data_IF_207175974211
#
_entry.id   IF_207175974211
#
_cell.length_a   1.000
_cell.length_b   1.000
_cell.length_c   1.000
_cell.angle_alpha   90.00
_cell.angle_beta   90.00
_cell.angle_gamma   90.00
#
_symmetry.space_group_name_H-M   'P 1'
#
loop_
_entity.id
_entity.type
_entity.pdbx_description
1 polymer ?
#
# COMPACT_ATOMS: atom_id res chain seq x y z
N UNK A 1 4.94 31.40 2.78
CA UNK A 1 4.11 30.58 3.40
C UNK A 1 5.12 29.75 4.71
N UNK A 2 4.94 30.24 5.93
CA UNK A 2 5.80 29.50 6.79
C UNK A 2 4.78 28.47 7.07
N UNK A 3 5.62 27.01 6.53
CA UNK A 3 4.76 25.82 7.03
C UNK A 3 5.49 25.69 8.94
N UNK A 4 4.36 25.55 9.37
CA UNK A 4 4.39 25.60 11.25
C UNK A 4 4.81 23.59 11.37
N UNK A 5 5.73 23.86 12.33
CA UNK A 5 6.16 22.74 12.68
C UNK A 5 5.16 22.23 14.01
N UNK A 6 4.98 20.53 13.61
CA UNK A 6 3.82 19.71 13.96
C UNK A 6 3.82 20.09 15.66
N UNK A 7 3.00 19.95 15.94
CA UNK A 7 3.00 20.34 18.04
C UNK A 7 3.13 18.78 18.09
N UNK A 8 3.24 17.75 17.58
CA UNK A 8 3.85 16.55 18.25
C UNK A 8 4.11 15.52 16.85
N UNK A 9 4.97 14.69 17.03
CA UNK A 9 4.88 13.28 15.98
C UNK A 9 3.96 12.51 15.94
N UNK A 10 3.61 12.37 15.05
CA UNK A 10 2.23 11.19 14.44
C UNK A 10 3.21 9.49 14.99
N UNK A 11 2.29 9.00 15.64
CA UNK A 11 3.00 7.77 15.61
C UNK A 11 2.82 6.97 14.55
N UNK A 12 4.16 6.72 13.78
CA UNK A 12 4.28 5.87 12.54
C UNK A 12 3.79 4.24 13.09
N UNK A 13 2.97 3.89 12.29
CA UNK A 13 1.73 2.44 12.64
C UNK A 13 3.30 1.64 11.57
N UNK A 14 4.42 1.13 12.40
CA UNK A 14 5.48 0.31 11.73
C UNK A 14 4.86 -1.44 11.99
N UNK A 15 3.32 -1.70 12.32
CA UNK A 15 3.09 -3.09 12.17
C UNK A 15 2.94 -3.39 10.50
N UNK A 16 3.17 -5.02 10.34
CA UNK A 16 3.10 -5.32 9.26
C UNK A 16 1.92 -5.06 8.53
N UNK A 17 1.35 -4.81 7.52
CA UNK A 17 0.02 -4.56 6.82
C UNK A 17 -0.63 -6.00 7.04
N UNK A 18 -2.14 -5.86 7.39
CA UNK A 18 -2.99 -6.65 6.92
C UNK A 18 -3.54 -7.13 5.74
N UNK A 19 -4.12 -8.53 5.54
CA UNK A 19 -4.79 -8.95 4.11
C UNK A 19 -5.70 -7.72 3.61
N UNK A 20 -6.35 -7.16 4.21
CA UNK A 20 -7.08 -6.02 4.22
C UNK A 20 -7.61 -4.63 3.88
N UNK A 21 -5.75 -4.15 4.91
CA UNK A 21 -5.00 -2.86 3.92
C UNK A 21 -4.52 -3.01 3.28
N UNK A 22 -4.30 -4.74 2.58
CA UNK A 22 -3.57 -4.27 1.19
C UNK A 22 -4.52 -4.64 0.21
N UNK A 23 -5.56 -5.51 0.40
CA UNK A 23 -6.91 -5.42 -0.39
C UNK A 23 -7.24 -3.55 -1.24
N UNK A 24 -7.49 -2.91 0.21
CA UNK A 24 -7.82 -1.89 0.52
C UNK A 24 -7.29 -0.81 -0.77
N UNK A 25 -5.80 -1.11 -0.52
CA UNK A 25 -4.71 -0.06 -1.00
C UNK A 25 -4.95 -0.39 -2.83
N UNK A 26 -5.09 -1.92 -2.69
CA UNK A 26 -4.89 -2.34 -4.41
C UNK A 26 -5.95 -2.14 -5.03
N UNK A 27 -7.50 -2.37 -3.95
CA UNK A 27 -8.78 -1.16 -4.83
C UNK A 27 -8.55 -0.17 -4.89
N UNK A 28 -7.82 0.74 -4.14
CA UNK A 28 -7.43 2.17 -4.47
C UNK A 28 -6.27 2.44 -5.68
N UNK A 29 -5.45 1.72 -5.71
CA UNK A 29 -4.94 1.84 -7.15
C UNK A 29 -5.09 1.71 -8.39
N UNK A 30 -6.69 0.52 -8.25
CA UNK A 30 -7.45 0.36 -9.24
C UNK A 30 -7.98 1.27 -9.45
N UNK A 31 -9.14 2.64 -8.84
CA UNK A 31 -9.75 2.68 -8.83
C UNK A 31 -9.27 4.22 -9.27
N UNK A 32 -8.20 4.93 -8.26
CA UNK A 32 -7.09 6.39 -8.39
C UNK A 32 -6.28 5.50 -9.46
N UNK A 33 -6.18 6.05 -10.75
CA UNK A 33 -5.59 6.17 -12.16
C UNK A 33 -4.23 6.98 -11.59
N UNK A 34 -3.34 5.98 -11.15
CA UNK A 34 -2.13 6.33 -10.15
C UNK A 34 -1.56 6.23 -11.24
N UNK A 35 -1.20 8.06 -11.65
CA UNK A 35 -0.25 8.59 -12.73
C UNK A 35 0.93 8.34 -12.63
N UNK A 36 1.75 7.57 -11.62
CA UNK A 36 3.23 7.08 -11.25
C UNK A 36 4.14 6.82 -12.40
N UNK A 37 5.15 6.26 -12.33
CA UNK A 37 6.11 6.71 -13.40
C UNK A 37 5.93 4.81 -14.01
N UNK A 38 5.26 3.90 -12.91
CA UNK A 38 4.66 2.55 -13.05
C UNK A 38 3.42 2.80 -13.05
N UNK A 39 2.53 3.14 -14.31
CA UNK A 39 1.51 2.81 -14.07
C UNK A 39 0.89 1.35 -14.50
N UNK A 40 0.62 0.48 -13.78
CA UNK A 40 0.11 -0.46 -13.86
C UNK A 40 -1.61 -0.43 -13.98
N UNK A 41 -1.85 -0.77 -15.48
CA UNK A 41 -3.12 -0.74 -15.28
C UNK A 41 -4.33 -1.56 -14.20
N UNK A 42 -5.54 -0.57 -14.29
CA UNK A 42 -6.55 -1.11 -13.12
C UNK A 42 -6.49 -2.88 -13.93
N UNK A 43 -7.36 -3.07 -14.92
CA UNK A 43 -7.34 -4.22 -15.32
C UNK A 43 -6.01 -5.75 -14.99
N UNK A 44 -4.54 -5.08 -15.06
CA UNK A 44 -3.70 -6.18 -14.75
C UNK A 44 -3.91 -6.58 -13.33
N UNK A 45 -4.33 -5.57 -12.68
CA UNK A 45 -4.90 -5.98 -10.94
C UNK A 45 -6.05 -6.45 -10.82
N UNK A 46 -6.91 -6.57 -11.76
CA UNK A 46 -8.78 -7.03 -12.08
C UNK A 46 -8.60 -8.54 -11.53
N UNK A 47 -7.53 -9.65 -11.72
CA UNK A 47 -7.27 -11.11 -12.35
C UNK A 47 -6.89 -11.34 -10.85
N UNK A 48 -6.11 -10.49 -10.10
CA UNK A 48 -5.00 -10.95 -9.03
C UNK A 48 -5.16 -10.63 -7.72
N UNK A 49 -6.30 -10.03 -7.21
CA UNK A 49 -6.01 -8.94 -6.15
C UNK A 49 -5.82 -10.11 -4.78
N UNK A 50 -6.81 -11.30 -4.77
CA UNK A 50 -6.42 -12.55 -3.53
C UNK A 50 -5.00 -12.97 -4.25
N UNK A 51 -5.13 -13.17 -4.83
CA UNK A 51 -3.36 -13.81 -5.67
C UNK A 51 -2.17 -12.72 -5.18
N UNK A 52 -2.54 -11.66 -5.32
CA UNK A 52 -1.43 -10.82 -4.82
C UNK A 52 -1.34 -10.57 -3.08
N UNK A 53 -2.58 -10.30 -2.60
CA UNK A 53 -2.75 -10.51 -1.63
C UNK A 53 -1.75 -11.50 -0.25
N UNK A 54 -2.20 -12.70 -1.28
CA UNK A 54 -1.34 -13.84 -0.78
C UNK A 54 -0.07 -14.27 -0.73
N UNK A 55 0.79 -13.41 -1.86
CA UNK A 55 2.08 -12.76 -2.23
C UNK A 55 2.71 -12.13 -1.36
N UNK A 56 1.72 -10.91 -1.24
CA UNK A 56 2.54 -9.84 -0.86
C UNK A 56 2.37 -9.55 0.97
N UNK A 57 1.63 -10.17 1.27
CA UNK A 57 1.21 -10.12 2.76
C UNK A 57 2.68 -11.23 3.86
N UNK A 58 3.47 -12.38 3.11
CA UNK A 58 4.02 -12.79 3.49
C UNK A 58 5.66 -11.79 2.92
N UNK A 59 5.56 -11.70 1.92
CA UNK A 59 6.80 -10.61 1.22
C UNK A 59 6.68 -8.93 2.29
N UNK A 60 5.94 -8.57 2.83
CA UNK A 60 6.08 -7.62 4.02
C UNK A 60 6.46 -7.87 4.89
N UNK A 61 6.07 -8.98 5.23
CA UNK A 61 6.63 -9.45 6.31
C UNK A 61 8.16 -9.90 6.66
N UNK A 62 8.60 -10.52 5.52
CA UNK A 62 10.02 -10.70 5.53
C UNK A 62 11.00 -9.32 5.26
N UNK A 63 10.72 -8.23 4.62
CA UNK A 63 11.50 -7.11 4.58
C UNK A 63 11.22 -6.06 5.62
N UNK A 64 10.52 -5.95 6.51
CA UNK A 64 10.40 -5.87 7.91
C UNK A 64 11.42 -6.37 8.86
N UNK A 65 11.54 -7.46 8.33
CA UNK A 65 12.88 -8.60 9.45
C UNK A 65 13.78 -8.34 8.78
N UNK A 66 14.64 -7.61 7.54
CA UNK A 66 15.88 -7.05 7.58
C UNK A 66 15.91 -5.96 8.13
#
# INVERSE_FOLDING_TARGET
>A
MEIQPATSDMPINCSAPTKEIICSAIEHVKNDKYDGIYSIPAVALNGVVETSVDILCPLFGKIRNE
#
